data_IF_486782969557
#
_entry.id   IF_486782969557
#
_cell.length_a   1.000
_cell.length_b   1.000
_cell.length_c   1.000
_cell.angle_alpha   90.00
_cell.angle_beta   90.00
_cell.angle_gamma   90.00
#
_symmetry.space_group_name_H-M   'P 1'
#
loop_
_entity.id
_entity.type
_entity.pdbx_description
1 polymer ?
#
# COMPACT_ATOMS: atom_id res chain seq x y z
N UNK A 1 -10.08 9.18 22.46
CA UNK A 1 -9.09 9.09 20.86
C UNK A 1 -8.74 7.60 20.33
N UNK A 2 -9.58 7.53 19.44
CA UNK A 2 -9.74 6.03 18.81
C UNK A 2 -8.48 5.43 17.98
N UNK A 3 -7.62 4.69 17.94
CA UNK A 3 -6.49 4.76 16.91
C UNK A 3 -7.05 4.45 15.52
N UNK A 4 -6.23 5.17 14.84
CA UNK A 4 -6.73 5.04 13.32
C UNK A 4 -6.18 3.70 13.06
N UNK A 5 -7.95 3.27 11.94
CA UNK A 5 -7.07 1.47 11.38
C UNK A 5 -6.18 2.18 10.31
N UNK A 6 -5.59 0.94 10.34
CA UNK A 6 -4.61 0.66 9.57
C UNK A 6 -5.54 -0.19 7.79
N UNK A 7 -5.25 0.66 6.60
CA UNK A 7 -6.11 -0.03 5.39
C UNK A 7 -5.12 -0.05 4.54
N UNK A 8 -4.47 -1.44 3.97
CA UNK A 8 -4.06 -1.68 2.66
C UNK A 8 -5.21 -1.76 1.70
N UNK A 9 -4.40 -0.77 0.49
CA UNK A 9 -5.19 -0.43 -0.72
C UNK A 9 -4.45 -1.03 -2.06
N UNK A 10 -4.42 -2.49 -2.36
CA UNK A 10 -3.85 -2.96 -3.20
C UNK A 10 -4.25 -2.85 -4.41
N UNK A 11 -3.14 -2.90 -5.56
CA UNK A 11 -4.19 -2.56 -7.17
C UNK A 11 -2.86 -2.75 -8.23
N UNK A 12 -2.72 -2.56 -9.50
CA UNK A 12 -1.53 -3.14 -10.31
C UNK A 12 -1.98 -4.04 -11.02
N UNK A 13 -1.59 -5.47 -10.83
CA UNK A 13 -1.76 -6.71 -11.28
C UNK A 13 -0.72 -6.92 -12.65
N UNK A 14 -0.86 -8.09 -13.39
CA UNK A 14 -0.44 -8.27 -14.54
C UNK A 14 -1.66 -8.44 -15.65
N UNK A 15 -2.06 -7.05 -15.72
CA UNK A 15 -3.12 -6.52 -16.73
C UNK A 15 -2.51 -5.52 -17.60
N UNK A 16 -3.03 -5.34 -18.76
CA UNK A 16 -2.90 -4.00 -19.42
C UNK A 16 -3.52 -3.15 -18.70
N UNK A 17 -4.61 -3.41 -17.88
CA UNK A 17 -5.19 -1.90 -16.84
C UNK A 17 -4.20 -1.53 -15.73
N UNK A 18 -3.53 -2.12 -15.76
CA UNK A 18 -2.42 -1.80 -14.65
C UNK A 18 -1.99 -0.05 -14.17
N UNK A 19 -1.89 0.51 -15.30
CA UNK A 19 -2.10 2.13 -14.52
C UNK A 19 -2.91 2.71 -14.58
N UNK A 20 -4.28 1.90 -14.93
CA UNK A 20 -5.50 2.37 -14.45
C UNK A 20 -6.01 2.18 -13.04
N UNK A 21 -5.57 0.90 -12.53
CA UNK A 21 -5.58 0.70 -11.42
C UNK A 21 -4.66 1.20 -10.58
N UNK A 22 -3.73 1.78 -10.90
CA UNK A 22 -2.02 2.50 -9.92
C UNK A 22 -3.09 3.79 -9.65
N UNK A 23 -3.64 4.38 -10.67
CA UNK A 23 -4.15 5.93 -10.39
C UNK A 23 -5.48 5.57 -9.61
N UNK A 24 -6.27 4.24 -9.73
CA UNK A 24 -7.26 4.39 -8.67
C UNK A 24 -6.75 4.32 -7.22
N UNK A 25 -5.99 3.69 -7.56
CA UNK A 25 -5.10 3.29 -6.02
C UNK A 25 -5.18 4.68 -5.12
N UNK A 26 -4.10 5.75 -5.89
CA UNK A 26 -3.86 6.84 -5.96
C UNK A 26 -5.22 7.33 -5.13
N UNK A 27 -6.33 7.28 -6.29
CA UNK A 27 -7.09 8.32 -5.86
C UNK A 27 -8.09 7.87 -4.36
N UNK A 28 -8.02 6.58 -4.02
CA UNK A 28 -8.93 6.03 -3.40
C UNK A 28 -8.04 6.42 -1.80
N UNK A 29 -6.39 6.69 -1.61
CA UNK A 29 -5.45 7.00 -0.51
C UNK A 29 -5.73 8.04 -0.33
N UNK A 30 -6.21 9.21 -1.59
CA UNK A 30 -6.32 10.88 -1.29
C UNK A 30 -7.53 10.45 -0.08
N UNK A 31 -8.51 10.11 -0.60
CA UNK A 31 -9.87 10.46 -0.46
C UNK A 31 -10.00 9.93 1.04
N UNK A 32 -9.52 8.82 1.20
CA UNK A 32 -9.57 8.09 2.69
C UNK A 32 -9.45 9.39 3.90
N UNK A 33 -10.23 9.44 4.96
CA UNK A 33 -10.46 9.74 5.95
C UNK A 33 -9.35 9.75 7.24
N UNK A 34 -7.87 10.65 6.93
CA UNK A 34 -6.95 11.00 7.24
C UNK A 34 -7.46 10.66 8.91
N UNK A 35 -8.13 11.16 9.77
CA UNK A 35 -8.48 11.19 10.88
C UNK A 35 -8.77 9.68 11.59
N UNK A 36 -9.21 9.06 10.36
CA UNK A 36 -10.01 7.30 10.90
C UNK A 36 -8.89 6.55 10.35
N UNK A 37 -8.44 6.61 9.47
CA UNK A 37 -7.11 5.77 8.67
C UNK A 37 -6.05 6.10 8.35
N UNK A 38 -4.97 4.99 8.36
CA UNK A 38 -4.10 4.92 7.77
C UNK A 38 -3.64 4.47 6.45
N UNK A 39 -3.86 4.90 5.35
CA UNK A 39 -3.98 4.28 3.85
C UNK A 39 -2.35 3.73 3.66
N UNK A 40 -2.36 2.02 3.16
CA UNK A 40 -0.80 1.83 2.70
C UNK A 40 -1.27 1.71 1.34
N UNK A 41 -0.60 2.20 0.27
CA UNK A 41 -0.66 1.40 -1.06
C UNK A 41 0.21 0.88 -1.21
N UNK A 42 -0.31 -1.00 -1.66
CA UNK A 42 0.52 -2.08 -2.03
C UNK A 42 0.06 -2.52 -3.78
N UNK A 43 1.10 -2.53 -4.13
CA UNK A 43 1.23 -2.36 -5.61
C UNK A 43 1.97 -3.82 -6.04
N UNK A 44 0.37 -4.46 -6.48
CA UNK A 44 0.96 -5.99 -7.01
C UNK A 44 1.36 -6.18 -8.35
N UNK A 45 3.00 -6.71 -8.88
CA UNK A 45 3.07 -6.85 -9.98
C UNK A 45 3.89 -8.13 -10.22
N UNK A 46 3.08 -9.05 -11.52
CA UNK A 46 3.73 -10.45 -11.18
C UNK A 46 3.60 -10.98 -9.72
N UNK A 47 4.58 -11.43 -9.35
CA UNK A 47 4.73 -12.24 -7.88
C UNK A 47 5.65 -11.31 -6.99
N UNK A 48 5.19 -10.39 -7.03
CA UNK A 48 6.03 -8.90 -6.22
C UNK A 48 4.72 -8.27 -5.54
N UNK A 49 4.99 -7.60 -4.48
CA UNK A 49 4.00 -7.00 -3.59
C UNK A 49 4.99 -6.04 -3.15
N UNK A 50 4.95 -4.63 -3.37
CA UNK A 50 5.40 -3.44 -2.73
C UNK A 50 4.55 -2.61 -2.69
N UNK A 51 4.72 -1.89 -0.87
CA UNK A 51 4.53 -0.87 -0.26
C UNK A 51 4.81 0.32 -0.90
N UNK A 52 4.38 1.44 -1.30
CA UNK A 52 4.65 2.70 -1.64
C UNK A 52 4.61 3.65 -0.69
N UNK A 53 5.96 3.43 0.16
CA UNK A 53 6.07 4.51 1.46
C UNK A 53 6.65 5.94 0.94
N UNK A 54 5.71 6.82 1.45
CA UNK A 54 5.83 8.74 1.31
C UNK A 54 7.18 8.70 1.17
N UNK A 55 7.97 8.16 2.21
CA UNK A 55 9.09 8.49 2.23
C UNK A 55 10.43 8.12 1.97
N UNK A 56 10.54 6.50 2.16
CA UNK A 56 11.10 5.48 1.71
C UNK A 56 11.23 4.62 0.26
N UNK A 57 9.95 5.40 -0.36
CA UNK A 57 9.86 5.06 -1.77
C UNK A 57 9.16 3.60 -1.50
N UNK A 58 9.88 2.58 -2.33
CA UNK A 58 9.54 1.11 -2.58
C UNK A 58 9.47 0.39 -1.78
N UNK A 59 9.14 -0.37 -0.79
CA UNK A 59 9.31 -1.37 0.10
C UNK A 59 8.82 -2.48 -0.31
N UNK A 60 9.39 -3.60 -0.57
CA UNK A 60 9.34 -5.55 -0.76
C UNK A 60 8.12 -5.43 0.73
N UNK A 61 6.77 -5.92 0.37
CA UNK A 61 6.28 -6.65 1.11
C UNK A 61 6.31 -8.38 1.14
N UNK A 62 6.31 -8.76 2.09
CA UNK A 62 6.03 -10.23 2.33
C UNK A 62 5.29 -11.33 1.92
N UNK A 63 5.03 -11.89 1.09
CA UNK A 63 3.71 -12.88 0.64
C UNK A 63 2.85 -13.34 1.83
N UNK A 64 4.42 -14.08 3.07
CA UNK A 64 4.08 -15.20 4.06
C UNK A 64 3.34 -14.61 5.54
N UNK A 65 3.30 -13.14 5.31
CA UNK A 65 3.38 -12.46 6.69
C UNK A 65 2.47 -10.86 6.68
N UNK A 66 2.72 -10.52 5.18
CA UNK A 66 2.14 -9.28 4.66
C UNK A 66 2.73 -8.18 5.35
N UNK A 67 4.14 -8.36 6.14
CA UNK A 67 4.58 -7.63 6.67
C UNK A 67 5.33 -6.89 5.35
N UNK A 68 5.82 -4.72 5.95
CA UNK A 68 7.03 -4.43 5.20
C UNK A 68 7.70 -4.07 5.94
N UNK A 69 9.36 -3.80 5.90
CA UNK A 69 10.31 -3.42 6.70
C UNK A 69 10.51 -1.99 6.06
N UNK A 70 10.28 -1.10 7.27
CA UNK A 70 10.25 0.56 6.75
C UNK A 70 11.85 1.12 7.96
N UNK A 71 12.85 0.30 7.09
CA UNK A 71 13.89 0.79 8.39
C UNK A 71 14.16 -0.51 9.18
N UNK A 72 14.22 0.40 10.71
CA UNK A 72 13.79 -0.58 11.94
C UNK A 72 12.74 -0.87 12.42
N UNK A 73 11.67 -0.23 11.28
CA UNK A 73 9.81 -0.35 11.97
C UNK A 73 9.36 -1.03 11.14
N UNK A 74 8.50 -1.99 11.43
CA UNK A 74 7.91 -3.05 10.62
C UNK A 74 6.06 -3.02 10.95
N UNK A 75 6.00 -2.67 9.59
CA UNK A 75 4.48 -2.02 9.30
C UNK A 75 4.15 -3.27 8.50
N UNK A 76 2.98 -3.66 9.57
CA UNK A 76 1.90 -5.21 9.45
C UNK A 76 0.44 -4.47 9.51
#
# INVERSE_FOLDING_TARGET
MGNKLNIAILGGGNSSEKEISLKGVKQIAQWLNKERYNAFPIIVEGTHLTLKHPNLGDIPVSWDSFTAKAGDETIA
#
